data_IF_709080827300
#
_entry.id   IF_709080827300
#
_cell.length_a   1.000
_cell.length_b   1.000
_cell.length_c   1.000
_cell.angle_alpha   90.00
_cell.angle_beta   90.00
_cell.angle_gamma   90.00
#
_symmetry.space_group_name_H-M   'P 1'
#
loop_
_entity.id
_entity.type
_entity.pdbx_description
1 polymer ?
#
# COMPACT_ATOMS: atom_id res chain seq x y z
N UNK A 1 -3.92 -12.74 16.72
CA UNK A 1 -3.41 -11.81 15.76
C UNK A 1 -3.83 -11.09 14.97
N UNK A 2 -3.31 -10.46 14.03
CA UNK A 2 -3.19 -9.45 13.46
C UNK A 2 -3.20 -9.20 12.39
N UNK A 3 -3.12 -8.15 11.50
CA UNK A 3 -3.22 -8.32 10.01
C UNK A 3 -3.40 -7.35 8.72
N UNK A 4 -3.00 -6.59 8.58
CA UNK A 4 -3.78 -5.77 7.41
C UNK A 4 -3.07 -5.48 6.17
N UNK A 5 -3.37 -6.33 4.84
CA UNK A 5 -3.47 -6.25 3.44
C UNK A 5 -4.08 -5.63 2.51
N UNK A 6 -3.57 -5.02 1.60
CA UNK A 6 -4.24 -4.74 0.24
C UNK A 6 -4.08 -5.50 -0.87
N UNK A 7 -4.34 -5.40 -1.83
CA UNK A 7 -4.11 -6.16 -3.01
C UNK A 7 -5.01 -5.06 -4.27
N UNK A 8 -3.96 -4.62 -5.31
CA UNK A 8 -5.05 -4.69 -6.30
C UNK A 8 -3.91 -4.01 -7.19
N UNK A 9 -4.57 -2.74 -8.24
CA UNK A 9 -3.91 -2.10 -9.13
C UNK A 9 -3.52 -0.94 -8.78
N UNK A 10 -1.97 -0.56 -9.07
CA UNK A 10 -1.21 0.85 -8.73
C UNK A 10 -0.58 1.05 -9.66
N UNK A 11 -0.68 2.43 -9.94
CA UNK A 11 0.54 3.36 -10.59
C UNK A 11 1.41 3.54 -10.07
N UNK A 12 2.59 3.24 -10.16
CA UNK A 12 4.53 3.91 -9.65
C UNK A 12 4.25 5.06 -9.92
N UNK A 13 5.05 6.21 -9.12
CA UNK A 13 5.15 7.45 -9.51
C UNK A 13 6.90 7.48 -8.48
N UNK A 14 7.44 8.35 -9.11
CA UNK A 14 8.72 8.78 -8.23
C UNK A 14 9.72 7.87 -7.73
N UNK A 15 10.08 6.73 -8.15
CA UNK A 15 10.42 5.99 -7.94
C UNK A 15 11.88 6.42 -7.44
N UNK A 16 12.33 6.15 -6.37
CA UNK A 16 14.15 6.02 -5.38
C UNK A 16 14.49 4.96 -4.73
N UNK A 17 15.86 4.71 -5.39
CA UNK A 17 16.47 4.02 -4.30
C UNK A 17 16.72 4.61 -2.82
N UNK A 18 17.11 3.69 -1.59
CA UNK A 18 16.97 4.13 -0.59
C UNK A 18 17.82 3.06 0.09
N UNK A 19 18.44 3.51 0.78
CA UNK A 19 19.44 2.57 1.61
C UNK A 19 18.95 2.54 2.94
N UNK A 20 18.82 2.06 4.23
CA UNK A 20 18.47 2.61 5.57
C UNK A 20 18.99 1.51 6.07
N UNK A 21 20.10 2.45 7.28
CA UNK A 21 20.63 1.81 8.04
C UNK A 21 20.32 1.47 9.27
N UNK A 22 20.11 0.16 10.01
CA UNK A 22 19.80 0.14 11.50
C UNK A 22 21.08 -0.18 12.18
N UNK A 23 21.08 1.16 13.19
CA UNK A 23 22.27 0.82 14.19
C UNK A 23 21.94 -0.46 15.11
N UNK A 24 22.87 -1.58 14.38
CA UNK A 24 22.83 -2.58 15.32
C UNK A 24 24.14 -2.44 16.48
N UNK A 25 24.17 -2.63 17.85
CA UNK A 25 25.18 -2.76 18.53
C UNK A 25 26.06 -4.30 18.18
N UNK A 26 26.89 -3.70 16.94
CA UNK A 26 28.02 -4.91 16.14
C UNK A 26 27.86 -5.28 14.83
N UNK A 27 26.79 -4.66 14.06
CA UNK A 27 26.52 -5.12 12.69
C UNK A 27 26.26 -3.86 11.74
N UNK A 28 26.81 -2.84 11.16
CA UNK A 28 25.92 -2.39 9.98
C UNK A 28 25.32 -3.07 9.04
N UNK A 29 24.13 -3.44 9.06
CA UNK A 29 23.17 -4.41 7.96
C UNK A 29 22.62 -2.91 7.65
N UNK A 30 23.23 -2.99 6.33
CA UNK A 30 21.96 -2.05 5.36
C UNK A 30 21.29 -2.84 4.42
N UNK A 31 20.33 -2.35 4.82
CA UNK A 31 19.12 -2.98 3.86
C UNK A 31 18.21 -2.03 2.63
N UNK A 32 18.86 -2.37 0.87
CA UNK A 32 18.47 -1.35 0.21
C UNK A 32 16.74 -1.82 -0.53
N UNK A 33 16.29 -0.50 -0.62
CA UNK A 33 15.12 -0.65 -1.13
C UNK A 33 14.74 0.41 -2.11
N UNK A 34 13.34 0.03 -2.88
CA UNK A 34 13.30 1.33 -3.74
C UNK A 34 11.54 1.81 -3.17
N UNK A 35 11.78 3.17 -3.34
CA UNK A 35 10.36 3.57 -2.89
C UNK A 35 9.37 4.26 -3.74
N UNK A 36 8.53 4.20 -4.08
CA UNK A 36 7.72 4.90 -4.88
C UNK A 36 5.93 5.32 -4.26
N UNK A 37 6.44 6.76 -4.98
CA UNK A 37 5.46 7.28 -4.52
C UNK A 37 3.44 6.39 -5.72
N UNK A 38 2.49 6.46 -4.57
CA UNK A 38 1.42 5.62 -5.30
C UNK A 38 -0.33 6.25 -4.68
N UNK A 39 -1.19 5.71 -4.71
CA UNK A 39 -2.14 6.38 -4.34
C UNK A 39 -3.41 5.25 -4.11
N UNK A 40 -4.21 5.18 -3.39
CA UNK A 40 -5.42 4.21 -3.41
C UNK A 40 -6.57 5.43 -3.46
N UNK A 41 -7.56 4.31 -4.60
CA UNK A 41 -8.78 4.68 -5.20
C UNK A 41 -10.01 3.73 -4.18
N UNK A 42 -10.73 5.13 -3.30
CA UNK A 42 -11.91 4.23 -2.45
C UNK A 42 -13.18 4.17 -3.86
N UNK A 43 -14.46 3.65 -3.36
CA UNK A 43 -15.21 3.77 -4.50
C UNK A 43 -16.11 4.62 -4.32
N UNK A 44 -15.58 5.94 -4.26
CA UNK A 44 -16.26 7.41 -3.85
C UNK A 44 -15.28 7.99 -5.01
N UNK A 45 -14.39 7.23 -5.66
CA UNK A 45 -13.26 7.87 -6.51
C UNK A 45 -12.23 8.50 -5.70
N UNK A 46 -12.58 9.20 -4.60
CA UNK A 46 -11.22 9.60 -3.70
C UNK A 46 -9.83 8.95 -3.91
N UNK A 47 -8.78 9.82 -4.23
CA UNK A 47 -7.23 9.35 -4.15
C UNK A 47 -6.72 9.19 -2.32
N UNK A 48 -6.39 8.29 -2.18
CA UNK A 48 -5.64 8.63 -0.96
C UNK A 48 -4.23 8.50 -0.98
N UNK A 49 -3.29 9.20 -0.94
CA UNK A 49 -1.78 9.20 -1.15
C UNK A 49 -1.27 8.03 -0.48
N UNK A 50 -0.37 7.20 -0.77
CA UNK A 50 0.57 5.90 -0.62
C UNK A 50 1.91 5.86 -0.76
N UNK A 51 2.96 5.46 -0.03
CA UNK A 51 4.28 5.21 -0.40
C UNK A 51 4.65 3.67 0.05
N UNK A 52 4.79 3.44 -1.39
CA UNK A 52 5.30 1.70 -1.48
C UNK A 52 6.43 1.79 -1.10
N UNK A 53 7.19 0.46 -0.64
CA UNK A 53 8.51 -0.17 -0.24
C UNK A 53 8.57 -1.24 -0.99
N UNK A 54 9.43 -1.27 -1.85
CA UNK A 54 10.09 -2.76 -2.39
C UNK A 54 11.46 -2.97 -2.10
N UNK A 55 11.47 -4.01 -1.57
CA UNK A 55 12.61 -4.61 -1.00
C UNK A 55 13.25 -5.21 -2.21
N UNK A 56 14.03 -5.04 -2.88
CA UNK A 56 15.48 -4.76 -4.08
C UNK A 56 16.86 -4.49 -4.09
N UNK A 57 17.41 -4.93 -4.68
CA UNK A 57 19.39 -4.89 -4.90
C UNK A 57 19.09 -3.14 -5.39
N UNK A 58 20.49 -2.37 -4.80
CA UNK A 58 20.89 -1.84 -5.66
C UNK A 58 20.85 -0.99 -6.89
N UNK A 59 21.41 -2.38 -7.46
CA UNK A 59 21.21 -2.49 -8.92
C UNK A 59 19.67 -2.51 -9.63
N UNK A 60 18.89 -3.07 -9.02
CA UNK A 60 17.61 -3.58 -9.34
C UNK A 60 16.95 -1.82 -10.09
N UNK A 61 16.57 -1.82 -11.34
CA UNK A 61 16.47 -1.08 -12.23
C UNK A 61 14.81 -0.73 -11.65
N UNK A 62 15.08 0.94 -11.58
CA UNK A 62 13.79 1.49 -11.20
C UNK A 62 12.74 1.26 -12.31
N UNK A 63 11.32 1.10 -11.94
CA UNK A 63 9.98 1.13 -12.85
C UNK A 63 9.69 2.24 -13.04
N UNK A 64 9.36 3.04 -14.50
CA UNK A 64 9.28 4.37 -14.86
C UNK A 64 7.62 4.73 -14.16
N UNK A 65 7.15 5.95 -14.29
CA UNK A 65 6.64 6.52 -13.69
C UNK A 65 5.39 6.13 -14.65
N UNK A 66 4.12 5.93 -14.05
CA UNK A 66 2.91 5.67 -14.48
C UNK A 66 2.52 4.17 -15.06
N UNK A 67 3.73 3.19 -14.49
CA UNK A 67 3.89 2.23 -14.70
C UNK A 67 2.61 1.62 -13.89
N UNK A 68 1.80 0.68 -14.32
CA UNK A 68 0.53 -0.14 -13.86
C UNK A 68 1.14 -1.09 -12.95
N UNK A 69 0.95 -1.82 -11.50
CA UNK A 69 1.25 -2.95 -11.31
C UNK A 69 0.53 -3.96 -10.49
N UNK A 70 0.35 -5.07 -10.48
CA UNK A 70 -0.35 -5.65 -9.10
C UNK A 70 0.45 -5.69 -8.23
N UNK A 71 -0.19 -5.50 -7.16
CA UNK A 71 0.59 -5.41 -5.76
C UNK A 71 -0.30 -5.83 -4.57
N UNK A 72 0.33 -6.68 -3.67
CA UNK A 72 -0.10 -7.68 -2.61
C UNK A 72 1.01 -7.08 -1.76
N UNK A 73 0.54 -6.34 -0.74
CA UNK A 73 1.09 -5.35 0.58
C UNK A 73 0.63 -5.38 1.66
N UNK A 74 1.49 -5.32 2.54
CA UNK A 74 1.11 -4.98 4.01
C UNK A 74 1.26 -3.63 4.28
N UNK A 75 -0.11 -3.18 4.96
CA UNK A 75 -0.53 -1.52 4.66
C UNK A 75 -0.70 -1.25 6.27
N UNK A 76 -0.08 0.30 6.62
CA UNK A 76 -0.11 0.87 7.10
C UNK A 76 -1.16 2.14 7.00
N UNK A 77 -2.38 2.57 7.29
CA UNK A 77 -3.29 3.89 7.43
C UNK A 77 -2.45 4.75 8.58
N UNK A 78 -2.50 5.85 8.62
CA UNK A 78 -2.30 6.42 9.59
C UNK A 78 -3.74 6.53 9.81
N UNK A 79 -3.87 7.31 11.60
CA UNK A 79 -5.03 7.26 12.56
C UNK A 79 -5.65 8.56 11.61
N UNK A 80 -4.99 9.93 10.79
CA UNK A 80 -5.71 10.46 10.40
C UNK A 80 -6.17 9.85 8.82
N UNK A 81 -6.83 9.28 8.40
CA UNK A 81 -6.97 9.52 6.85
C UNK A 81 -7.36 11.12 6.27
N UNK A 82 -7.70 11.84 6.43
CA UNK A 82 -7.47 12.99 5.69
C UNK A 82 -6.08 13.25 5.72
N UNK A 83 -5.29 13.56 6.45
CA UNK A 83 -3.85 14.34 6.59
C UNK A 83 -3.01 13.57 6.29
N UNK A 84 -2.71 11.82 6.20
CA UNK A 84 -1.67 11.28 6.26
C UNK A 84 -1.81 9.95 4.84
N UNK A 85 0.03 9.90 4.93
CA UNK A 85 0.13 9.00 3.82
C UNK A 85 0.05 7.41 4.23
N UNK A 86 -0.66 6.70 3.39
CA UNK A 86 -0.79 5.53 3.62
C UNK A 86 0.58 4.64 3.30
N UNK A 87 0.78 3.68 4.15
CA UNK A 87 2.32 2.95 4.40
C UNK A 87 2.27 1.59 3.43
N UNK A 88 2.72 1.26 2.58
CA UNK A 88 2.81 0.15 2.00
C UNK A 88 4.01 -0.57 1.67
N UNK A 89 4.30 -1.70 2.63
CA UNK A 89 5.46 -3.02 2.10
C UNK A 89 5.33 -3.58 1.38
N UNK A 90 5.50 -3.49 -0.05
CA UNK A 90 5.74 -5.25 -1.14
C UNK A 90 5.78 -6.44 -0.52
N UNK A 91 4.75 -7.11 -0.84
CA UNK A 91 4.95 -8.74 -0.23
C UNK A 91 5.23 -9.30 -1.53
N UNK A 92 4.46 -8.96 -2.86
CA UNK A 92 4.38 -9.68 -4.26
C UNK A 92 4.29 -8.15 -4.89
N UNK A 93 4.68 -7.82 -6.09
CA UNK A 93 4.72 -6.60 -7.03
C UNK A 93 5.15 -7.30 -8.54
N UNK A 94 4.22 -6.99 -9.37
CA UNK A 94 4.50 -7.19 -10.54
C UNK A 94 3.86 -6.38 -11.64
N UNK A 95 4.99 -5.84 -12.51
CA UNK A 95 4.30 -4.86 -13.29
C UNK A 95 3.68 -5.39 -14.61
N UNK A 96 2.64 -4.69 -15.21
CA UNK A 96 2.02 -4.81 -16.55
C UNK A 96 3.39 -4.76 -17.48
N UNK A 97 3.33 -5.56 -18.60
CA UNK A 97 4.36 -5.12 -19.65
C UNK A 97 3.57 -4.15 -21.02
N UNK A 98 4.40 -3.27 -21.38
CA UNK A 98 4.01 -2.09 -21.92
C UNK A 98 4.76 -1.14 -21.85
N UNK A 99 4.42 -0.30 -22.83
CA UNK A 99 5.01 1.34 -22.53
C UNK A 99 3.87 2.18 -21.81
N UNK A 100 4.31 2.37 -20.35
CA UNK A 100 3.40 3.54 -19.55
C UNK A 100 3.22 4.77 -20.09
N UNK A 101 4.20 5.21 -20.96
CA UNK A 101 3.93 6.43 -22.03
C UNK A 101 3.02 6.57 -23.08
N UNK A 102 2.82 5.50 -23.66
CA UNK A 102 1.91 4.95 -24.97
C UNK A 102 0.60 5.10 -24.18
N UNK A 103 -0.48 5.95 -24.61
CA UNK A 103 -1.72 5.94 -24.92
C UNK A 103 -2.93 5.56 -24.84
N UNK A 104 -2.40 4.46 -25.54
CA UNK A 104 -2.56 2.91 -25.32
C UNK A 104 -2.41 1.70 -24.24
N UNK A 105 -1.63 2.55 -23.47
CA UNK A 105 -1.55 1.51 -22.26
C UNK A 105 -2.25 1.09 -21.42
N UNK A 106 -3.37 1.64 -21.03
CA UNK A 106 -4.09 1.62 -20.15
C UNK A 106 -5.06 0.88 -20.95
N UNK A 107 -5.32 0.30 -22.44
CA UNK A 107 -6.29 -0.23 -22.78
C UNK A 107 -6.05 -1.75 -22.68
N UNK A 108 -4.73 -2.17 -22.60
CA UNK A 108 -4.50 -3.89 -22.27
C UNK A 108 -4.45 -3.97 -20.29
N UNK A 109 -4.92 -2.96 -19.69
CA UNK A 109 -4.93 -3.14 -17.96
C UNK A 109 -6.30 -3.96 -17.67
N UNK A 110 -6.20 -4.47 -16.71
CA UNK A 110 -7.59 -5.08 -16.30
C UNK A 110 -8.34 -4.08 -15.78
N UNK A 111 -9.46 -4.49 -15.88
CA UNK A 111 -10.32 -3.28 -14.78
C UNK A 111 -10.37 -4.03 -13.32
N UNK A 112 -9.66 -3.06 -12.57
CA UNK A 112 -9.45 -3.11 -11.34
C UNK A 112 -9.25 -1.78 -10.75
N UNK A 113 -11.06 -1.03 -10.59
CA UNK A 113 -10.80 0.31 -10.04
C UNK A 113 -11.10 0.27 -8.50
N UNK A 114 -10.85 0.09 -7.60
CA UNK A 114 -10.28 -0.28 -6.36
C UNK A 114 -9.77 -1.75 -5.35
N UNK A 115 -8.37 -0.90 -5.04
CA UNK A 115 -8.04 -2.21 -4.11
C UNK A 115 -8.90 -2.95 -3.22
N UNK A 116 -8.65 -4.36 -2.66
CA UNK A 116 -9.12 -4.82 -1.97
C UNK A 116 -8.52 -4.94 -0.25
N UNK A 117 -8.78 -4.80 0.89
CA UNK A 117 -8.14 -4.31 2.03
C UNK A 117 -9.12 -5.65 2.64
N UNK A 118 -8.12 -6.56 3.14
CA UNK A 118 -8.37 -7.50 3.90
C UNK A 118 -7.64 -6.88 5.50
N UNK A 119 -8.27 -7.32 6.13
CA UNK A 119 -7.67 -6.81 7.65
C UNK A 119 -8.45 -7.58 8.61
N UNK A 120 -7.53 -7.97 9.31
CA UNK A 120 -8.00 -9.37 11.03
C UNK A 120 -7.51 -8.31 11.76
N UNK A 121 -8.39 -7.88 12.90
CA UNK A 121 -7.66 -7.38 14.14
C UNK A 121 -8.69 -6.98 15.25
N UNK A 122 -8.66 -6.07 16.04
CA UNK A 122 -9.34 -6.04 17.14
C UNK A 122 -11.04 -5.06 16.76
N UNK A 123 -11.98 -5.48 17.54
CA UNK A 123 -13.52 -4.68 16.95
C UNK A 123 -13.12 -3.90 18.18
N UNK A 124 -13.41 -2.76 17.96
CA UNK A 124 -13.24 -1.56 18.79
C UNK A 124 -14.65 -1.05 19.46
N UNK A 125 -15.76 -1.03 18.08
CA UNK A 125 -17.06 -0.11 18.40
C UNK A 125 -18.06 -1.91 18.71
N UNK A 126 -19.30 -1.12 18.65
CA UNK A 126 -20.34 -2.93 18.06
C UNK A 126 -21.00 -2.05 16.63
N UNK A 127 -21.31 -2.88 16.76
CA UNK A 127 -21.93 -2.51 14.79
C UNK A 127 -22.80 -1.80 14.16
N UNK A 128 -22.73 -0.66 13.66
CA UNK A 128 -23.46 -0.06 13.26
C UNK A 128 -24.08 -0.03 11.72
N UNK A 129 -25.48 0.41 11.33
CA UNK A 129 -25.96 0.20 9.91
C UNK A 129 -25.26 1.34 9.36
N UNK A 130 -25.07 0.97 7.56
CA UNK A 130 -24.45 1.57 7.26
C UNK A 130 -25.63 2.18 6.17
N UNK A 131 -25.15 3.41 4.81
CA UNK A 131 -26.15 4.21 4.73
C UNK A 131 -27.02 3.55 3.64
N UNK A 132 -26.75 2.52 3.09
CA UNK A 132 -27.73 1.45 2.21
C UNK A 132 -28.62 0.89 3.08
N UNK A 133 -28.58 0.89 4.23
CA UNK A 133 -29.63 -0.05 4.92
C UNK A 133 -29.78 -1.16 5.53
N UNK A 134 -28.86 -2.15 4.93
CA UNK A 134 -27.88 -3.19 4.81
C UNK A 134 -27.25 -3.68 5.36
N UNK A 135 -26.45 -3.08 5.28
CA UNK A 135 -24.26 -3.47 5.45
C UNK A 135 -24.80 -2.68 7.19
N UNK A 136 -23.84 -3.27 7.99
CA UNK A 136 -23.29 -2.81 9.00
C UNK A 136 -21.92 -2.89 8.78
N UNK A 137 -21.09 -1.78 9.43
CA UNK A 137 -20.03 -1.37 9.15
C UNK A 137 -19.76 -1.42 11.25
N UNK A 138 -18.09 -1.90 11.37
CA UNK A 138 -17.66 -1.60 12.65
C UNK A 138 -16.64 -0.88 12.97
N UNK A 139 -15.83 -0.47 13.70
CA UNK A 139 -14.27 0.32 13.58
C UNK A 139 -13.90 -1.24 14.34
N UNK A 140 -12.55 -0.84 13.62
CA UNK A 140 -11.46 -2.45 13.86
C UNK A 140 -10.05 -1.49 14.11
N UNK A 141 -9.14 -2.05 14.76
CA UNK A 141 -8.01 -1.71 15.04
C UNK A 141 -7.21 -3.13 14.99
N UNK A 142 -5.98 -2.11 14.07
CA UNK A 142 -5.35 -3.22 13.30
C UNK A 142 -3.72 -3.35 13.71
N UNK A 143 -2.66 -3.87 14.53
CA UNK A 143 -1.32 -3.69 14.39
C UNK A 143 -0.86 -4.56 13.23
N UNK A 144 0.01 -4.25 12.39
CA UNK A 144 0.63 -4.91 11.57
C UNK A 144 2.50 -4.11 11.40
N UNK A 145 3.57 -5.01 10.75
CA UNK A 145 4.61 -4.32 11.18
C UNK A 145 5.55 -3.70 9.76
N UNK A 146 5.43 -2.77 9.52
CA UNK A 146 5.53 -2.01 8.42
C UNK A 146 6.51 -0.57 8.42
N UNK A 147 7.45 -0.78 7.48
CA UNK A 147 8.57 0.74 7.62
C UNK A 147 9.33 0.19 8.98
N UNK A 148 9.69 -1.60 9.43
CA UNK A 148 10.54 -1.89 10.11
C UNK A 148 10.27 -1.64 11.44
N UNK A 149 9.15 -1.45 11.73
CA UNK A 149 8.04 -1.02 12.84
C UNK A 149 6.65 -1.17 13.27
N UNK A 150 6.26 -2.19 14.50
CA UNK A 150 4.83 -2.00 14.58
C UNK A 150 3.95 -0.57 14.94
N UNK A 151 3.47 -0.82 13.85
CA UNK A 151 2.49 0.32 13.23
C UNK A 151 0.87 -0.20 13.89
N UNK A 152 0.10 0.99 14.04
CA UNK A 152 -1.67 0.63 14.39
C UNK A 152 -2.59 1.47 13.35
N UNK A 153 -3.35 1.00 12.70
CA UNK A 153 -4.22 1.64 12.21
C UNK A 153 -5.60 1.73 12.62
N UNK A 154 -6.52 2.32 13.10
CA UNK A 154 -7.75 2.40 12.58
C UNK A 154 -8.79 2.17 12.06
N UNK A 155 -9.41 1.18 11.28
CA UNK A 155 -10.45 1.36 10.08
C UNK A 155 -11.75 1.09 10.35
N UNK A 156 -12.65 1.60 9.10
CA UNK A 156 -14.12 1.46 9.85
C UNK A 156 -14.87 0.97 8.23
#
# INVERSE_FOLDING_TARGET
MSSFLILGLFALSAGKHVVTSRPAPNSDKTTSHILYGTSLKLTDQTLVPAELRVWALKSTPILPDDTVVFLLAKACSPADATAGTVLLDSLVMQAFPGDPDSESYDDHLPDGLVPWAIAIGRTLSQTRPLGDGVSKGFEITVSEYVRDEARQSGLQ
#
